data_IF_792433686649
#
_entry.id   IF_792433686649
#
_cell.length_a   1.000
_cell.length_b   1.000
_cell.length_c   1.000
_cell.angle_alpha   90.00
_cell.angle_beta   90.00
_cell.angle_gamma   90.00
#
_symmetry.space_group_name_H-M   'P 1'
#
loop_
_entity.id
_entity.type
_entity.pdbx_description
1 polymer ?
#
# COMPACT_ATOMS: atom_id res chain seq x y z
N UNK A 1 10.24 5.49 -21.32
CA UNK A 1 11.18 4.34 -21.81
C UNK A 1 10.64 3.14 -22.30
N UNK A 2 11.32 2.26 -23.06
CA UNK A 2 11.22 0.73 -23.81
C UNK A 2 11.80 0.14 -22.43
N UNK A 3 11.32 -1.16 -21.83
CA UNK A 3 12.00 -1.71 -20.74
C UNK A 3 12.77 -2.37 -21.28
N UNK A 4 13.04 -2.94 -22.77
CA UNK A 4 14.64 -3.05 -23.68
C UNK A 4 15.73 -2.38 -23.10
N UNK A 5 15.34 -0.55 -23.26
CA UNK A 5 16.96 0.27 -23.16
C UNK A 5 17.13 0.62 -21.40
N UNK A 6 16.25 -0.12 -20.37
CA UNK A 6 16.50 0.18 -19.52
C UNK A 6 17.34 -0.14 -18.43
N UNK A 7 17.85 -2.00 -19.01
CA UNK A 7 19.30 -2.54 -18.30
C UNK A 7 20.36 -2.09 -18.81
N UNK A 8 20.71 -1.52 -20.33
CA UNK A 8 21.96 -1.02 -20.65
C UNK A 8 21.95 0.78 -19.78
N UNK A 9 20.49 1.10 -19.81
CA UNK A 9 21.21 2.72 -18.85
C UNK A 9 21.19 2.28 -17.37
N UNK A 10 20.82 1.51 -16.54
CA UNK A 10 20.90 1.25 -15.01
C UNK A 10 22.50 1.00 -15.48
N UNK A 11 22.89 0.15 -16.01
CA UNK A 11 24.24 -0.53 -16.12
C UNK A 11 24.90 0.59 -16.06
N UNK A 12 25.11 1.69 -16.98
CA UNK A 12 25.89 3.18 -17.33
C UNK A 12 26.00 3.42 -16.34
N UNK A 13 25.05 4.05 -15.33
CA UNK A 13 24.66 4.93 -14.34
C UNK A 13 25.18 4.14 -12.78
N UNK A 14 25.48 3.14 -12.85
CA UNK A 14 25.26 2.13 -11.53
C UNK A 14 27.22 2.54 -11.56
N UNK A 15 27.94 1.99 -13.19
CA UNK A 15 29.65 1.95 -13.30
C UNK A 15 29.44 3.67 -13.34
N UNK A 16 29.19 4.63 -13.60
CA UNK A 16 29.67 6.09 -13.37
C UNK A 16 29.39 6.59 -11.97
N UNK A 17 28.78 6.00 -10.93
CA UNK A 17 28.43 6.47 -9.95
C UNK A 17 29.08 5.77 -8.71
N UNK A 18 29.48 4.19 -9.01
CA UNK A 18 30.07 3.24 -7.98
C UNK A 18 31.30 2.17 -8.98
N UNK A 19 31.13 2.65 -10.34
CA UNK A 19 32.48 2.00 -10.69
C UNK A 19 31.72 0.33 -11.01
N UNK A 20 32.64 -0.60 -10.96
CA UNK A 20 32.88 -2.20 -10.92
C UNK A 20 32.35 -2.80 -9.44
N UNK A 21 31.88 -1.75 -8.31
CA UNK A 21 31.90 -2.34 -7.14
C UNK A 21 30.77 -3.11 -6.97
N UNK A 22 29.44 -2.52 -7.53
CA UNK A 22 27.91 -2.94 -7.55
C UNK A 22 27.68 -3.78 -8.57
N UNK A 23 26.89 -4.77 -8.50
CA UNK A 23 26.30 -5.79 -9.39
C UNK A 23 24.75 -5.26 -9.76
N UNK A 24 24.26 -4.95 -11.15
CA UNK A 24 23.30 -5.02 -11.14
C UNK A 24 22.14 -6.46 -11.60
N UNK A 25 21.45 -6.20 -10.50
CA UNK A 25 20.55 -7.48 -10.77
C UNK A 25 19.10 -7.27 -11.39
N UNK A 26 18.21 -8.02 -11.09
CA UNK A 26 16.83 -8.07 -11.63
C UNK A 26 16.33 -6.55 -11.71
N UNK A 27 15.32 -6.18 -13.11
CA UNK A 27 15.02 -5.10 -13.56
C UNK A 27 13.93 -5.16 -13.75
N UNK A 28 12.87 -4.30 -13.29
CA UNK A 28 11.07 -4.64 -13.41
C UNK A 28 10.50 -3.11 -13.39
N UNK A 29 9.04 -3.20 -14.21
CA UNK A 29 8.40 -2.11 -13.55
C UNK A 29 7.88 -1.90 -12.46
N UNK A 30 8.43 -1.18 -11.49
CA UNK A 30 7.64 -0.80 -10.67
C UNK A 30 6.47 0.29 -10.67
N UNK A 31 5.12 -0.15 -9.91
CA UNK A 31 4.21 0.79 -9.82
C UNK A 31 4.31 1.49 -8.48
N UNK A 32 4.57 3.15 -8.33
CA UNK A 32 4.22 3.72 -7.34
C UNK A 32 3.58 4.42 -6.77
N UNK A 33 3.18 5.35 -5.91
CA UNK A 33 1.79 6.48 -5.73
C UNK A 33 1.33 7.10 -7.33
N UNK A 34 2.39 7.24 -7.32
CA UNK A 34 2.90 8.45 -8.45
C UNK A 34 2.92 8.27 -10.22
N UNK A 35 2.79 6.65 -10.20
CA UNK A 35 2.71 5.96 -11.58
C UNK A 35 3.74 5.10 -11.83
N UNK A 36 3.85 4.35 -13.03
CA UNK A 36 4.73 3.62 -13.58
C UNK A 36 6.51 4.14 -13.30
N UNK A 37 7.47 3.25 -12.71
CA UNK A 37 8.57 3.51 -13.04
C UNK A 37 9.30 2.18 -13.27
N UNK A 38 11.08 2.22 -13.89
CA UNK A 38 11.78 1.46 -13.87
C UNK A 38 12.44 1.15 -12.83
N UNK A 39 12.58 0.08 -12.21
CA UNK A 39 13.46 -0.35 -10.61
C UNK A 39 14.77 -1.38 -11.60
N UNK A 40 15.72 -1.09 -9.98
CA UNK A 40 16.69 -1.84 -10.60
C UNK A 40 17.11 -2.37 -9.20
N UNK A 41 17.09 -3.86 -8.95
CA UNK A 41 17.77 -4.16 -7.58
C UNK A 41 19.45 -4.08 -7.82
N UNK A 42 19.54 -3.50 -6.84
CA UNK A 42 21.54 -3.62 -6.89
C UNK A 42 21.89 -4.62 -5.78
N UNK A 43 23.31 -5.29 -6.09
CA UNK A 43 23.69 -6.27 -5.34
C UNK A 43 25.22 -6.09 -4.91
N UNK A 44 26.07 -5.78 -3.92
CA UNK A 44 27.55 -6.66 -3.54
C UNK A 44 27.90 -7.50 -3.44
N UNK A 45 28.31 -8.05 -3.24
CA UNK A 45 29.15 -9.35 -3.51
C UNK A 45 30.41 -9.30 -2.30
N UNK A 46 30.51 -9.54 -1.19
CA UNK A 46 31.16 -9.27 -0.03
C UNK A 46 31.44 -11.50 0.92
N UNK A 47 32.73 -11.70 0.66
CA UNK A 47 32.81 -12.81 1.45
C UNK A 47 32.22 -14.02 1.06
N UNK A 48 32.03 -13.86 -0.77
CA UNK A 48 31.45 -15.20 -1.60
C UNK A 48 29.85 -15.08 -1.10
N UNK A 49 29.07 -13.93 -0.25
CA UNK A 49 27.68 -13.93 -0.03
C UNK A 49 27.20 -12.87 -0.90
N UNK A 50 26.66 -12.86 -1.50
CA UNK A 50 25.62 -11.50 -2.46
C UNK A 50 24.56 -11.06 -1.46
N UNK A 51 24.52 -9.99 -1.16
CA UNK A 51 23.67 -8.72 -0.13
C UNK A 51 22.89 -7.86 -1.12
N UNK A 52 21.76 -7.43 -0.51
CA UNK A 52 21.08 -6.23 -1.60
C UNK A 52 21.44 -4.99 -1.08
N UNK A 53 21.61 -4.48 -1.67
CA UNK A 53 22.27 -2.99 -1.43
C UNK A 53 21.05 -1.84 -1.55
N UNK A 54 20.71 -1.91 -1.88
CA UNK A 54 19.01 -1.16 -2.26
C UNK A 54 18.64 -1.26 -3.90
N UNK A 55 17.51 -0.30 -4.04
CA UNK A 55 16.94 -0.20 -5.76
C UNK A 55 17.37 1.33 -5.87
N UNK A 56 17.36 1.09 -7.53
CA UNK A 56 17.73 2.44 -8.00
C UNK A 56 16.21 2.72 -9.24
N UNK A 57 15.78 3.47 -8.97
CA UNK A 57 14.72 4.35 -9.98
C UNK A 57 14.75 5.09 -11.26
N UNK A 58 13.68 4.71 -12.12
CA UNK A 58 14.43 5.61 -13.10
C UNK A 58 12.46 5.74 -13.80
N UNK A 59 12.60 6.97 -14.30
CA UNK A 59 11.21 7.98 -14.59
C UNK A 59 10.85 7.33 -15.89
N UNK A 60 9.53 7.09 -16.30
CA UNK A 60 9.26 6.60 -18.05
C UNK A 60 9.84 7.47 -18.49
N UNK A 61 10.29 8.61 -18.11
CA UNK A 61 11.10 10.17 -19.01
C UNK A 61 12.42 10.03 -19.20
N UNK A 62 12.91 8.65 -18.10
CA UNK A 62 14.47 8.43 -18.68
C UNK A 62 15.13 9.11 -17.58
N UNK A 63 14.20 9.91 -16.36
CA UNK A 63 15.53 10.50 -15.39
C UNK A 63 15.65 9.34 -14.06
N UNK A 64 16.59 9.70 -13.77
CA UNK A 64 17.08 8.68 -11.96
C UNK A 64 16.35 9.66 -11.20
N UNK A 65 15.48 8.81 -10.69
CA UNK A 65 14.34 9.44 -9.65
C UNK A 65 15.44 9.09 -8.04
N UNK A 66 15.63 7.98 -7.56
CA UNK A 66 16.40 7.23 -6.29
C UNK A 66 17.44 6.24 -6.65
N UNK A 67 18.45 6.78 -5.81
CA UNK A 67 19.69 6.19 -5.96
C UNK A 67 20.06 6.39 -4.37
N UNK A 68 20.31 4.70 -3.66
CA UNK A 68 20.42 5.02 -2.33
C UNK A 68 22.39 5.09 -2.36
N UNK A 69 22.54 6.37 -1.29
CA UNK A 69 23.70 7.22 -1.19
C UNK A 69 24.85 5.95 -0.53
N UNK A 70 25.91 6.30 -0.60
CA UNK A 70 27.23 5.70 -0.32
C UNK A 70 27.39 4.95 1.03
N UNK A 71 26.51 5.52 1.74
CA UNK A 71 26.61 5.11 3.56
C UNK A 71 25.95 3.62 3.66
N UNK A 72 24.80 3.51 2.47
CA UNK A 72 23.93 2.39 2.48
C UNK A 72 25.01 1.24 2.34
N UNK A 73 25.72 1.63 1.05
CA UNK A 73 26.45 0.44 1.03
C UNK A 73 27.42 -0.22 1.72
N UNK A 74 27.80 1.02 2.39
CA UNK A 74 29.12 0.70 3.63
C UNK A 74 28.48 0.09 5.10
N UNK A 75 27.00 0.23 5.10
CA UNK A 75 26.53 -0.42 6.49
C UNK A 75 25.77 -2.16 5.65
N UNK A 76 26.06 -1.90 4.19
CA UNK A 76 25.27 -3.51 3.80
C UNK A 76 27.20 -4.24 4.15
N UNK A 77 28.27 -4.02 4.22
CA UNK A 77 29.46 -4.34 4.33
C UNK A 77 29.45 -4.35 6.10
N UNK A 78 29.12 -3.63 6.33
CA UNK A 78 29.57 -3.90 8.04
C UNK A 78 28.28 -4.89 8.31
N UNK A 79 27.11 -5.01 8.01
CA UNK A 79 26.49 -5.76 8.18
C UNK A 79 27.03 -7.33 8.09
N UNK A 80 27.33 -7.75 6.52
CA UNK A 80 28.56 -8.47 6.20
C UNK A 80 29.41 -9.15 6.93
N UNK A 81 29.77 -8.44 7.91
CA UNK A 81 31.21 -8.55 8.79
C UNK A 81 30.47 -8.82 10.30
N UNK A 82 29.31 -8.37 10.77
CA UNK A 82 29.02 -8.36 12.31
C UNK A 82 28.39 -10.11 12.19
N UNK A 83 27.98 -11.12 13.20
CA UNK A 83 27.80 -12.58 13.68
C UNK A 83 26.27 -12.16 13.82
N UNK A 84 25.92 -11.29 13.63
CA UNK A 84 24.07 -11.00 13.94
C UNK A 84 23.68 -11.55 12.55
N UNK A 85 23.87 -11.85 11.85
CA UNK A 85 23.39 -11.86 9.82
C UNK A 85 23.49 -13.06 9.95
N UNK A 86 22.99 -14.26 10.29
CA UNK A 86 23.25 -15.40 10.28
C UNK A 86 21.51 -16.10 9.53
N UNK A 87 20.56 -14.64 9.59
CA UNK A 87 19.07 -15.05 9.20
C UNK A 87 19.53 -13.78 7.63
N UNK A 88 19.36 -15.20 6.94
CA UNK A 88 18.70 -13.99 5.26
C UNK A 88 17.85 -13.11 5.33
N UNK A 89 18.47 -11.82 5.25
CA UNK A 89 17.56 -10.80 4.95
C UNK A 89 16.35 -11.03 4.10
N UNK A 90 15.12 -11.49 4.47
CA UNK A 90 13.98 -11.48 3.66
C UNK A 90 13.91 -10.98 2.70
N UNK A 91 13.72 -11.59 1.64
CA UNK A 91 13.84 -10.87 0.05
C UNK A 91 12.56 -9.96 0.19
N UNK A 92 12.31 -8.60 1.25
CA UNK A 92 10.89 -7.65 1.02
C UNK A 92 10.86 -6.75 0.26
N UNK A 93 12.17 -6.74 -1.19
CA UNK A 93 12.50 -5.89 -2.01
C UNK A 93 11.41 -6.46 -3.24
N UNK A 94 10.17 -5.86 -3.50
CA UNK A 94 9.56 -6.02 -4.92
C UNK A 94 10.24 -7.21 -5.84
N UNK A 95 9.07 -8.28 -5.25
CA UNK A 95 9.31 -8.92 -6.93
C UNK A 95 9.26 -8.51 -7.61
N UNK A 96 10.20 -8.07 -8.86
CA UNK A 96 10.13 -7.53 -10.14
C UNK A 96 8.98 -8.85 -10.69
N UNK A 97 7.79 -8.00 -11.65
CA UNK A 97 7.09 -8.36 -12.75
C UNK A 97 8.25 -9.27 -13.53
N UNK A 98 8.64 -10.29 -13.26
CA UNK A 98 9.76 -11.06 -14.10
C UNK A 98 9.78 -12.87 -13.71
N UNK A 99 9.91 -13.42 -15.44
CA UNK A 99 9.59 -15.02 -15.32
C UNK A 99 10.26 -15.93 -14.15
N UNK A 100 9.59 -16.64 -13.12
CA UNK A 100 10.49 -17.36 -12.77
C UNK A 100 11.48 -17.98 -12.91
N UNK A 101 12.35 -17.89 -12.17
CA UNK A 101 13.85 -18.60 -12.42
C UNK A 101 13.90 -19.96 -11.61
N UNK A 102 14.29 -20.64 -12.16
CA UNK A 102 14.05 -22.26 -11.86
C UNK A 102 15.00 -22.58 -10.53
N UNK A 103 14.51 -22.49 -9.26
CA UNK A 103 15.06 -23.29 -8.25
C UNK A 103 14.02 -24.57 -8.05
N UNK A 104 15.02 -25.88 -7.51
CA UNK A 104 13.91 -26.62 -7.40
C UNK A 104 12.79 -26.64 -6.32
N UNK A 105 12.23 -25.82 -6.32
CA UNK A 105 10.85 -26.10 -5.55
C UNK A 105 9.63 -26.17 -6.05
N UNK A 106 8.79 -26.86 -5.20
CA UNK A 106 7.37 -27.00 -6.04
C UNK A 106 6.91 -25.39 -6.53
N UNK A 107 6.41 -25.78 -7.39
CA UNK A 107 5.29 -24.12 -7.66
C UNK A 107 4.05 -24.43 -6.95
N UNK A 108 3.50 -23.18 -7.39
CA UNK A 108 2.45 -22.57 -6.30
C UNK A 108 1.09 -23.56 -6.76
N UNK A 109 1.28 -23.96 -8.03
CA UNK A 109 0.17 -24.76 -8.39
C UNK A 109 0.60 -26.12 -8.12
N UNK A 110 1.51 -26.73 -8.61
CA UNK A 110 1.86 -27.98 -8.12
C UNK A 110 1.55 -28.25 -6.30
N UNK A 111 1.63 -27.33 -5.46
CA UNK A 111 1.80 -27.57 -4.09
C UNK A 111 0.08 -27.82 -3.55
N UNK A 112 -0.77 -26.59 -4.32
CA UNK A 112 -2.18 -27.01 -4.27
C UNK A 112 -2.63 -28.25 -4.60
N UNK A 113 -2.37 -28.67 -5.67
CA UNK A 113 -2.41 -30.12 -6.43
C UNK A 113 -2.13 -31.36 -4.94
N UNK A 114 -0.87 -31.24 -4.70
CA UNK A 114 -0.78 -31.96 -3.78
C UNK A 114 -1.72 -31.88 -2.66
N UNK A 115 -1.74 -30.54 -2.01
CA UNK A 115 -2.98 -30.36 -1.18
C UNK A 115 -4.11 -31.20 -1.21
N UNK A 116 -4.33 -30.49 -1.90
CA UNK A 116 -5.73 -31.32 -2.34
C UNK A 116 -5.89 -32.62 -2.03
N UNK A 117 -4.90 -33.19 -2.59
CA UNK A 117 -4.61 -34.96 -2.33
C UNK A 117 -4.66 -35.05 -0.90
N UNK A 118 -3.23 -34.81 0.03
CA UNK A 118 -3.40 -34.58 1.20
C UNK A 118 -4.75 -34.80 1.85
N UNK A 119 -5.33 -33.63 1.69
CA UNK A 119 -6.47 -33.03 2.62
C UNK A 119 -8.10 -34.21 2.00
N UNK A 120 -7.72 -35.09 0.98
CA UNK A 120 -8.34 -35.88 0.90
C UNK A 120 -8.38 -37.51 1.61
N UNK A 121 -7.12 -37.70 1.77
CA UNK A 121 -6.56 -38.65 2.79
C UNK A 121 -6.90 -38.75 4.34
N UNK A 122 -7.10 -37.46 4.24
CA UNK A 122 -7.35 -36.60 5.89
C UNK A 122 -6.53 -37.58 7.12
N UNK A 123 -5.61 -38.21 6.99
CA UNK A 123 -4.69 -38.75 8.32
C UNK A 123 -4.14 -37.52 8.63
N UNK A 124 -3.74 -38.12 10.43
CA UNK A 124 -2.82 -36.72 11.21
C UNK A 124 -1.56 -36.93 9.99
N UNK A 125 -0.58 -37.70 9.46
CA UNK A 125 0.63 -37.79 9.32
C UNK A 125 0.27 -36.57 8.19
N UNK A 126 -0.41 -37.01 7.13
CA UNK A 126 -1.13 -36.16 5.89
C UNK A 126 -0.87 -34.75 6.04
N UNK A 127 -2.28 -34.61 7.48
CA UNK A 127 -2.42 -32.88 7.98
C UNK A 127 -0.58 -31.89 7.95
N UNK A 128 0.25 -33.00 9.29
CA UNK A 128 1.46 -32.12 8.92
C UNK A 128 2.00 -32.32 7.69
N UNK A 129 1.86 -32.96 6.87
CA UNK A 129 2.66 -32.59 5.51
C UNK A 129 1.72 -31.30 4.66
N UNK A 130 0.80 -31.60 5.04
CA UNK A 130 -0.28 -30.24 4.01
C UNK A 130 0.61 -28.73 5.32
N UNK A 131 0.33 -28.94 6.41
CA UNK A 131 0.51 -27.67 6.97
C UNK A 131 2.12 -27.00 6.61
N UNK A 132 3.34 -28.01 5.80
CA UNK A 132 4.26 -27.39 5.46
C UNK A 132 4.29 -26.73 3.60
N UNK A 133 3.05 -27.33 3.31
CA UNK A 133 3.14 -26.71 1.59
C UNK A 133 2.53 -25.42 1.57
N UNK A 134 1.55 -24.94 2.42
CA UNK A 134 0.68 -23.78 2.88
C UNK A 134 1.18 -22.37 2.53
N UNK A 135 2.74 -22.13 3.66
CA UNK A 135 3.73 -21.01 3.61
C UNK A 135 3.87 -21.03 1.68
N UNK A 136 3.86 -21.93 0.81
CA UNK A 136 3.81 -21.61 -0.22
C UNK A 136 2.96 -20.83 -1.02
N UNK A 137 2.00 -20.84 -0.55
CA UNK A 137 0.40 -20.39 -1.08
C UNK A 137 0.20 -19.07 -0.72
N UNK A 138 0.88 -17.99 0.42
CA UNK A 138 0.65 -17.22 1.12
C UNK A 138 1.17 -16.16 0.19
N UNK A 139 2.00 -15.99 -1.30
CA UNK A 139 2.52 -15.45 -2.07
C UNK A 139 1.47 -14.54 -2.42
N UNK A 140 0.52 -15.10 -3.42
CA UNK A 140 -0.20 -14.72 -3.75
C UNK A 140 -1.20 -13.61 -3.18
N UNK A 141 -1.17 -11.97 -2.87
CA UNK A 141 -2.35 -11.64 -2.07
C UNK A 141 -3.76 -11.68 -1.96
N UNK A 142 -4.41 -11.65 -3.58
CA UNK A 142 -5.57 -12.22 -3.65
C UNK A 142 -6.49 -13.26 -2.99
N UNK A 143 -5.78 -14.19 -2.50
CA UNK A 143 -5.79 -15.60 -2.15
C UNK A 143 -4.99 -15.70 -0.72
N UNK A 144 -4.43 -14.81 -0.28
CA UNK A 144 -3.96 -14.99 1.21
C UNK A 144 -4.80 -15.40 2.32
N UNK A 145 -5.77 -14.27 2.09
CA UNK A 145 -7.25 -14.60 3.23
C UNK A 145 -7.43 -16.06 3.54
N UNK A 146 -7.73 -16.48 2.10
CA UNK A 146 -8.85 -17.86 1.78
C UNK A 146 -7.47 -18.87 2.08
N UNK A 147 -6.38 -18.89 1.95
CA UNK A 147 -5.09 -19.94 2.38
C UNK A 147 -4.72 -19.93 4.00
N UNK A 148 -4.94 -18.29 4.58
CA UNK A 148 -4.84 -18.73 6.26
C UNK A 148 -6.01 -18.89 6.91
N UNK A 149 -7.10 -18.83 6.25
CA UNK A 149 -8.33 -19.62 6.59
C UNK A 149 -8.27 -21.11 5.83
N UNK A 150 -7.96 -21.28 4.98
CA UNK A 150 -7.79 -23.34 5.34
C UNK A 150 -6.44 -23.49 6.12
N UNK A 151 -5.52 -23.02 6.59
CA UNK A 151 -4.47 -23.13 7.31
C UNK A 151 -4.59 -23.17 9.31
N UNK A 152 -5.96 -22.04 9.10
CA UNK A 152 -6.49 -22.10 10.47
C UNK A 152 -7.72 -23.78 10.66
N UNK A 153 -8.02 -23.45 10.00
CA UNK A 153 -8.82 -25.21 9.48
C UNK A 153 -8.44 -26.58 10.03
N UNK A 154 -6.97 -26.45 9.54
CA UNK A 154 -5.77 -27.60 9.13
C UNK A 154 -5.59 -27.35 10.92
N UNK A 155 -4.98 -26.48 11.60
CA UNK A 155 -4.86 -26.45 12.79
C UNK A 155 -5.66 -26.71 13.74
N UNK A 156 -6.92 -26.80 13.60
CA UNK A 156 -8.02 -27.17 14.42
C UNK A 156 -8.30 -28.33 14.27
N UNK A 157 -8.37 -29.14 13.24
CA UNK A 157 -8.07 -30.52 12.94
C UNK A 157 -6.81 -31.33 13.68
N UNK A 158 -5.67 -30.49 13.81
CA UNK A 158 -4.73 -31.21 14.58
C UNK A 158 -4.80 -30.42 16.19
N UNK A 159 -5.98 -30.36 16.37
CA UNK A 159 -5.93 -29.48 17.96
C UNK A 159 -5.51 -28.67 18.66
N UNK A 160 -4.68 -27.73 17.49
CA UNK A 160 -3.90 -26.45 18.09
C UNK A 160 -5.15 -25.05 18.01
N UNK A 161 -5.83 -24.91 19.17
CA UNK A 161 -6.80 -24.07 19.26
C UNK A 161 -6.47 -22.60 18.89
N UNK A 162 -5.11 -22.43 19.53
CA UNK A 162 -4.26 -21.20 19.64
C UNK A 162 -4.07 -20.51 18.55
N UNK A 163 -3.48 -21.11 18.03
CA UNK A 163 -2.79 -20.93 16.05
C UNK A 163 -3.92 -21.00 15.20
N UNK A 164 -5.02 -21.96 15.54
CA UNK A 164 -5.52 -21.61 14.26
C UNK A 164 -6.44 -20.22 14.90
N UNK A 165 -6.61 -19.61 16.16
CA UNK A 165 -6.91 -18.59 16.47
C UNK A 165 -6.48 -17.28 15.77
N UNK A 166 -4.91 -17.31 15.98
CA UNK A 166 -3.78 -16.27 15.42
C UNK A 166 -4.73 -16.33 13.23
N UNK A 167 -4.60 -17.42 13.42
CA UNK A 167 -4.71 -17.62 11.60
C UNK A 167 -5.90 -16.86 11.58
N UNK A 168 -6.98 -17.42 11.99
CA UNK A 168 -8.32 -16.55 11.62
C UNK A 168 -8.02 -14.48 11.92
N UNK A 169 -7.77 -14.28 12.73
CA UNK A 169 -7.65 -12.93 13.09
C UNK A 169 -6.49 -12.12 11.28
N UNK A 170 -5.84 -13.14 11.45
CA UNK A 170 -5.13 -12.58 10.15
C UNK A 170 -5.65 -12.91 8.80
N UNK A 171 -6.27 -13.97 8.61
CA UNK A 171 -7.75 -14.33 7.24
C UNK A 171 -8.43 -13.40 7.89
N UNK A 172 -9.32 -12.70 8.37
CA UNK A 172 -10.03 -11.46 8.83
C UNK A 172 -9.73 -10.30 8.40
N UNK A 173 -8.21 -10.06 8.92
CA UNK A 173 -7.45 -9.01 7.93
C UNK A 173 -7.53 -8.45 7.06
N UNK A 174 -7.11 -9.70 5.82
CA UNK A 174 -7.21 -9.90 4.54
C UNK A 174 -8.59 -9.68 4.12
N UNK A 175 -9.59 -10.33 4.48
CA UNK A 175 -11.18 -9.96 4.43
C UNK A 175 -11.83 -8.88 4.23
N UNK A 176 -11.08 -8.06 5.83
CA UNK A 176 -11.66 -6.90 5.13
C UNK A 176 -10.90 -5.79 4.29
N UNK A 177 -9.90 -6.28 4.31
CA UNK A 177 -8.84 -5.22 2.71
C UNK A 177 -9.75 -5.49 1.89
N UNK A 178 -10.52 -6.63 1.23
CA UNK A 178 -11.00 -6.73 0.02
C UNK A 178 -12.66 -6.51 0.34
N UNK A 179 -12.71 -6.44 1.51
CA UNK A 179 -14.43 -6.03 2.16
C UNK A 179 -15.06 -7.62 1.85
N UNK A 180 -14.91 -8.51 2.30
CA UNK A 180 -15.27 -9.45 1.95
C UNK A 180 -16.18 -10.00 3.23
N UNK A 181 -16.78 -9.10 3.45
CA UNK A 181 -17.83 -9.09 4.82
C UNK A 181 -18.44 -10.35 5.05
N UNK A 182 -18.90 -11.88 4.17
CA UNK A 182 -19.51 -12.70 4.56
C UNK A 182 -18.36 -13.81 4.77
N UNK A 183 -17.08 -13.86 4.12
CA UNK A 183 -16.21 -14.76 4.71
C UNK A 183 -15.77 -14.58 6.60
N UNK A 184 -16.06 -12.61 6.82
CA UNK A 184 -15.36 -12.42 8.04
C UNK A 184 -16.83 -12.86 9.06
N UNK A 185 -17.84 -12.86 8.49
CA UNK A 185 -18.95 -13.30 9.59
C UNK A 185 -19.09 -14.73 9.65
N UNK A 186 -18.30 -15.47 8.81
CA UNK A 186 -18.18 -17.01 8.76
C UNK A 186 -17.14 -17.66 9.82
N UNK A 187 -16.07 -16.45 9.73
CA UNK A 187 -14.86 -16.71 10.78
C UNK A 187 -15.62 -16.21 12.42
N UNK A 188 -16.42 -15.10 12.35
CA UNK A 188 -16.94 -14.66 13.86
C UNK A 188 -17.75 -15.97 14.12
N UNK A 189 -18.62 -16.26 13.15
CA UNK A 189 -19.69 -17.70 13.63
C UNK A 189 -18.69 -18.67 14.59
N UNK A 190 -17.52 -18.98 13.57
CA UNK A 190 -16.72 -20.29 13.77
C UNK A 190 -16.13 -19.86 15.17
N UNK A 191 -15.36 -18.81 15.57
CA UNK A 191 -14.58 -18.24 16.53
C UNK A 191 -15.48 -18.23 17.73
N UNK A 192 -16.98 -18.26 17.62
CA UNK A 192 -17.73 -17.99 18.37
C UNK A 192 -17.93 -19.54 19.61
N UNK A 193 -17.89 -20.31 18.26
CA UNK A 193 -18.11 -21.96 18.96
C UNK A 193 -17.02 -21.73 19.56
N UNK A 194 -15.62 -21.42 19.52
CA UNK A 194 -14.28 -21.96 19.68
C UNK A 194 -14.24 -21.42 21.16
N UNK A 195 -14.40 -20.00 20.86
CA UNK A 195 -13.51 -19.35 22.32
C UNK A 195 -15.03 -18.59 23.58
N UNK A 196 -16.40 -18.87 22.30
CA UNK A 196 -17.43 -18.69 23.38
C UNK A 196 -18.09 -17.19 23.21
N UNK A 197 -19.17 -16.79 23.28
CA UNK A 197 -20.09 -15.88 23.10
C UNK A 197 -20.23 -14.56 23.63
N UNK A 198 -19.09 -14.87 25.01
CA UNK A 198 -19.02 -13.29 25.78
C UNK A 198 -17.46 -13.16 25.93
N UNK A 199 -16.64 -14.29 25.34
CA UNK A 199 -15.25 -13.32 24.71
C UNK A 199 -15.08 -13.13 23.84
N UNK A 200 -16.43 -13.39 22.76
CA UNK A 200 -16.46 -12.53 21.39
C UNK A 200 -16.75 -11.63 21.07
N UNK A 201 -17.64 -10.70 21.94
CA UNK A 201 -18.04 -9.46 22.16
C UNK A 201 -16.60 -8.70 22.42
N UNK A 202 -15.68 -8.50 23.23
CA UNK A 202 -14.72 -7.83 23.24
C UNK A 202 -13.17 -8.10 22.32
N UNK A 203 -12.96 -9.06 21.01
CA UNK A 203 -12.54 -9.86 20.41
C UNK A 203 -12.42 -8.84 18.99
N UNK A 204 -11.21 -8.62 18.89
CA UNK A 204 -10.33 -7.77 17.77
C UNK A 204 -10.73 -8.08 16.09
N UNK A 205 -11.31 -9.45 15.96
CA UNK A 205 -12.53 -10.00 14.88
C UNK A 205 -13.67 -9.30 14.50
N UNK A 206 -14.24 -9.55 15.98
CA UNK A 206 -15.73 -8.77 16.23
C UNK A 206 -15.57 -7.11 15.35
N UNK A 207 -15.03 -6.63 16.34
CA UNK A 207 -14.50 -5.06 16.38
C UNK A 207 -14.57 -4.92 14.99
N UNK A 208 -12.84 -5.61 13.84
CA UNK A 208 -13.12 -5.24 12.52
C UNK A 208 -14.47 -5.83 11.81
N UNK A 209 -14.85 -7.02 12.21
CA UNK A 209 -16.36 -7.47 11.91
C UNK A 209 -17.20 -5.97 11.07
N UNK A 210 -17.58 -5.41 12.97
CA UNK A 210 -18.29 -4.12 13.07
C UNK A 210 -18.12 -3.03 12.01
N UNK A 211 -16.65 -3.11 12.07
CA UNK A 211 -15.94 -1.56 11.12
C UNK A 211 -16.34 -1.76 9.80
N UNK A 212 -16.01 -2.77 9.40
CA UNK A 212 -15.93 -3.44 7.74
C UNK A 212 -17.49 -3.20 7.76
N UNK A 213 -18.48 -3.59 8.34
CA UNK A 213 -20.10 -3.73 8.03
C UNK A 213 -20.34 -1.78 8.14
N UNK A 214 -19.89 -0.97 9.27
CA UNK A 214 -20.14 0.23 9.49
C UNK A 214 -19.87 1.25 7.83
N UNK A 215 -18.60 0.60 7.65
CA UNK A 215 -18.07 1.42 6.41
C UNK A 215 -18.74 0.93 4.95
N UNK A 216 -19.42 -0.53 4.63
CA UNK A 216 -20.08 -0.78 3.68
C UNK A 216 -21.81 -0.36 4.32
N UNK A 217 -22.11 0.84 4.81
CA UNK A 217 -23.66 1.25 4.75
C UNK A 217 -24.06 2.12 3.71
N UNK A 218 -24.65 1.78 3.46
CA UNK A 218 -25.07 2.37 2.24
C UNK A 218 -25.29 4.07 2.34
N UNK A 219 -24.81 4.91 1.44
CA UNK A 219 -25.26 6.11 1.24
C UNK A 219 -26.83 6.63 0.31
N UNK A 220 -27.50 7.92 1.37
CA UNK A 220 -28.73 7.70 0.85
C UNK A 220 -28.47 9.40 -0.10
N UNK A 221 -27.52 10.22 0.81
CA UNK A 221 -27.80 11.31 -0.42
C UNK A 221 -26.20 11.99 -0.06
N UNK A 222 -25.55 12.87 -0.74
CA UNK A 222 -24.48 13.64 -0.84
C UNK A 222 -24.44 14.39 0.29
N UNK A 223 -24.85 14.61 1.29
CA UNK A 223 -25.01 15.83 1.99
C UNK A 223 -24.30 14.07 3.47
N UNK A 224 -24.75 13.04 3.36
CA UNK A 224 -24.18 11.79 3.76
C UNK A 224 -22.55 11.71 3.99
N UNK A 225 -21.95 12.01 2.57
CA UNK A 225 -20.92 11.74 2.45
C UNK A 225 -20.05 12.85 3.07
N UNK A 226 -18.70 11.87 3.92
CA UNK A 226 -17.59 12.76 4.86
C UNK A 226 -17.42 14.06 3.97
N UNK A 227 -16.56 13.51 2.87
CA UNK A 227 -15.98 14.95 2.51
C UNK A 227 -16.69 16.34 1.61
N UNK A 228 -17.94 15.91 2.02
CA UNK A 228 -18.94 16.78 0.94
C UNK A 228 -19.70 17.59 2.37
N UNK A 229 -19.55 17.36 3.81
CA UNK A 229 -19.31 17.84 4.82
C UNK A 229 -20.23 19.39 5.22
N UNK A 230 -20.69 19.90 5.24
CA UNK A 230 -20.57 21.46 5.31
C UNK A 230 -20.52 22.04 4.04
N UNK A 231 -20.61 21.53 2.88
CA UNK A 231 -21.39 22.37 1.35
C UNK A 231 -22.51 22.90 1.67
N UNK A 232 -22.99 23.61 0.49
CA UNK A 232 -23.96 24.74 0.35
C UNK A 232 -25.44 23.05 -0.02
N UNK A 233 -26.33 23.28 0.85
CA UNK A 233 -27.11 22.13 0.31
C UNK A 233 -27.98 22.38 -1.06
N UNK A 234 -27.92 23.65 -1.84
CA UNK A 234 -27.88 23.53 -2.88
C UNK A 234 -27.69 23.25 -4.11
N UNK A 235 -25.96 23.16 -3.76
CA UNK A 235 -24.85 22.51 -4.27
C UNK A 235 -25.01 20.82 -4.61
N UNK A 236 -25.18 20.26 -2.82
CA UNK A 236 -24.99 19.09 -3.53
C UNK A 236 -26.26 18.77 -4.08
N UNK A 237 -27.59 19.18 -3.64
CA UNK A 237 -28.67 19.13 -4.57
C UNK A 237 -28.62 19.09 -6.12
N UNK A 238 -28.08 20.43 -6.36
CA UNK A 238 -27.61 20.20 -8.02
C UNK A 238 -26.67 19.28 -8.23
N UNK A 239 -25.52 18.69 -7.65
CA UNK A 239 -24.75 17.60 -7.96
C UNK A 239 -25.98 16.27 -8.02
N UNK A 240 -26.32 16.04 -6.69
CA UNK A 240 -27.31 14.47 -7.43
C UNK A 240 -27.98 14.71 -8.12
N UNK A 241 -28.80 16.06 -9.04
CA UNK A 241 -29.69 16.32 -10.06
C UNK A 241 -28.59 16.01 -11.23
N UNK A 242 -27.44 16.50 -11.24
CA UNK A 242 -26.39 16.23 -12.69
C UNK A 242 -26.29 14.49 -12.68
N UNK A 243 -26.03 14.02 -11.42
CA UNK A 243 -25.88 12.89 -11.53
C UNK A 243 -26.07 11.57 -12.13
N UNK A 244 -25.71 10.68 -12.69
CA UNK A 244 -26.38 9.73 -13.51
C UNK A 244 -26.22 8.38 -12.16
N UNK A 245 -27.45 7.92 -11.81
CA UNK A 245 -27.57 6.34 -10.64
C UNK A 245 -27.46 5.58 -11.64
N UNK A 246 -26.00 4.95 -11.61
CA UNK A 246 -25.70 3.65 -12.22
C UNK A 246 -25.77 2.07 -11.43
N UNK A 247 -26.08 1.17 -11.57
CA UNK A 247 -26.19 0.38 -11.14
C UNK A 247 -25.50 -0.91 -11.81
N UNK A 248 -24.33 -1.39 -11.07
CA UNK A 248 -23.21 -2.38 -11.42
C UNK A 248 -23.43 -3.79 -11.57
N UNK A 249 -23.43 -4.81 -11.79
CA UNK A 249 -23.20 -5.81 -11.77
C UNK A 249 -21.66 -6.27 -11.67
N UNK A 250 -21.20 -7.45 -10.31
CA UNK A 250 -20.05 -8.18 -10.11
C UNK A 250 -19.11 -8.26 -11.28
N UNK A 251 -18.05 -7.48 -10.98
CA UNK A 251 -16.88 -7.73 -11.88
C UNK A 251 -17.09 -6.82 -13.04
N UNK A 252 -18.26 -5.93 -13.33
CA UNK A 252 -18.05 -4.68 -14.19
C UNK A 252 -17.44 -3.76 -14.42
N UNK A 253 -16.78 -3.10 -15.16
CA UNK A 253 -15.53 -2.14 -15.30
C UNK A 253 -15.82 -0.84 -15.60
N UNK A 254 -16.03 0.23 -14.39
CA UNK A 254 -16.90 1.35 -14.78
C UNK A 254 -15.70 2.36 -15.23
N UNK A 255 -13.84 2.33 -15.06
CA UNK A 255 -13.42 2.96 -15.65
C UNK A 255 -12.08 2.20 -15.45
N UNK A 256 -11.94 2.16 -16.81
CA UNK A 256 -10.26 1.25 -17.36
C UNK A 256 -8.84 1.62 -17.45
N UNK A 257 -8.06 1.62 -16.65
CA UNK A 257 -6.40 2.10 -16.58
C UNK A 257 -6.34 2.59 -17.99
N UNK A 258 -5.33 3.33 -17.54
CA UNK A 258 -4.75 4.17 -19.10
C UNK A 258 -5.63 4.76 -19.99
N UNK A 259 -6.62 5.12 -19.84
CA UNK A 259 -8.08 5.80 -20.31
C UNK A 259 -7.54 7.15 -20.12
N UNK A 260 -8.42 7.70 -21.21
CA UNK A 260 -8.54 9.46 -20.85
C UNK A 260 -9.08 10.07 -19.78
N UNK A 261 -8.66 10.11 -18.59
CA UNK A 261 -9.77 10.95 -17.37
C UNK A 261 -10.83 11.55 -17.55
N UNK A 262 -12.09 11.70 -18.02
CA UNK A 262 -13.08 12.20 -18.10
C UNK A 262 -14.53 12.15 -17.49
N UNK A 263 -14.29 10.91 -16.63
CA UNK A 263 -15.24 10.28 -15.65
C UNK A 263 -14.89 10.72 -14.27
N UNK A 264 -16.00 10.74 -13.40
CA UNK A 264 -15.74 10.78 -11.89
C UNK A 264 -17.61 10.14 -10.96
N UNK A 265 -17.43 9.84 -10.01
CA UNK A 265 -18.38 9.05 -9.65
C UNK A 265 -18.27 8.79 -7.87
N UNK A 266 -18.94 8.44 -7.19
CA UNK A 266 -19.17 8.40 -5.68
C UNK A 266 -19.87 7.20 -5.79
N UNK A 267 -19.12 5.71 -4.78
CA UNK A 267 -20.39 4.67 -4.33
C UNK A 267 -21.24 4.96 -3.36
N UNK A 268 -22.27 4.58 -3.78
CA UNK A 268 -23.71 4.51 -3.18
C UNK A 268 -23.59 3.71 -2.18
N UNK A 269 -23.49 2.39 -2.83
CA UNK A 269 -23.73 0.95 -1.95
C UNK A 269 -23.06 0.01 -2.48
N UNK A 270 -22.40 -0.58 -2.20
CA UNK A 270 -21.87 -1.95 -3.06
C UNK A 270 -19.76 -1.26 -2.79
N UNK A 271 -19.06 -2.25 -3.63
CA UNK A 271 -18.11 -1.75 -3.35
C UNK A 271 -17.19 -1.25 -4.80
N UNK A 272 -16.04 -0.62 -5.15
CA UNK A 272 -15.33 -1.07 -5.85
C UNK A 272 -14.04 -1.29 -5.86
N UNK A 273 -12.91 -2.21 -6.25
CA UNK A 273 -12.15 -2.34 -6.48
C UNK A 273 -11.77 -1.76 -7.38
N UNK A 274 -10.09 -1.07 -6.75
CA UNK A 274 -9.11 -0.80 -7.63
C UNK A 274 -7.80 -1.84 -7.92
N UNK A 275 -8.02 -1.74 -9.06
CA UNK A 275 -7.38 -3.24 -9.89
C UNK A 275 -6.19 -2.20 -11.21
N UNK A 276 -5.03 -2.89 -10.75
CA UNK A 276 -3.89 -2.62 -11.96
C UNK A 276 -4.01 -3.24 -12.90
N UNK A 277 -3.73 -3.45 -14.53
CA UNK A 277 -3.84 -4.41 -14.89
C UNK A 277 -2.53 -4.89 -15.71
N UNK A 278 -1.78 -4.28 -15.35
CA UNK A 278 -0.05 -4.58 -15.95
C UNK A 278 0.58 -5.34 -15.48
N UNK A 279 0.22 -6.61 -14.13
CA UNK A 279 1.01 -7.16 -13.45
C UNK A 279 0.62 -8.36 -14.76
N UNK A 280 1.22 -9.58 -14.59
CA UNK A 280 0.88 -11.12 -15.39
C UNK A 280 -0.61 -11.54 -14.55
N UNK A 281 -1.11 -11.31 -13.78
CA UNK A 281 -2.60 -11.29 -13.23
C UNK A 281 -2.78 -9.86 -12.92
N UNK A 282 -4.28 -9.12 -12.66
CA UNK A 282 -4.69 -7.82 -12.26
C UNK A 282 -4.43 -8.44 -10.97
N UNK A 283 -4.02 -7.43 -10.85
CA UNK A 283 -3.91 -7.18 -9.28
C UNK A 283 -4.89 -6.46 -8.44
N UNK A 284 -5.52 -6.92 -7.51
CA UNK A 284 -6.27 -5.80 -6.49
C UNK A 284 -5.19 -4.73 -5.73
N UNK A 285 -5.51 -3.66 -5.34
CA UNK A 285 -4.71 -3.16 -4.77
C UNK A 285 -5.48 -2.41 -3.22
N UNK A 286 -6.81 -2.17 -3.59
CA UNK A 286 -7.46 -1.69 -2.34
C UNK A 286 -9.04 -2.09 -2.78
N UNK A 287 -9.59 -1.78 -1.78
CA UNK A 287 -11.37 -1.97 -2.33
C UNK A 287 -11.80 -0.51 -1.54
N UNK A 288 -12.42 0.25 -2.52
CA UNK A 288 -13.50 1.61 -2.15
C UNK A 288 -14.82 1.29 -1.90
N UNK A 289 -15.16 2.13 -0.92
CA UNK A 289 -16.55 2.16 0.29
C UNK A 289 -17.27 2.78 -0.35
N UNK A 290 -18.86 2.63 0.44
CA UNK A 290 -19.34 3.92 0.26
C UNK A 290 -19.44 5.51 0.60
N UNK A 291 -19.21 6.34 0.11
CA UNK A 291 -18.84 7.78 0.13
C UNK A 291 -17.87 8.04 -0.20
N UNK A 292 -16.26 7.45 -0.81
CA UNK A 292 -15.66 7.47 -1.75
C UNK A 292 -15.89 7.80 -3.37
N UNK A 293 -15.54 9.43 -3.35
CA UNK A 293 -14.93 9.94 -4.25
C UNK A 293 -14.31 9.88 -5.46
N UNK A 294 -14.00 8.73 -6.43
CA UNK A 294 -13.37 8.26 -7.15
C UNK A 294 -13.06 9.02 -9.15
N UNK A 295 -11.63 9.12 -9.68
CA UNK A 295 -12.31 9.90 -10.90
C UNK A 295 -11.61 11.48 -10.83
N UNK A 296 -11.25 11.75 -9.79
CA UNK A 296 -10.67 12.83 -9.00
C UNK A 296 -9.82 13.63 -10.45
N UNK A 297 -8.89 12.63 -11.53
CA UNK A 297 -8.14 13.57 -11.95
C UNK A 297 -9.14 13.65 -13.36
N UNK A 298 -10.09 13.58 -13.15
CA UNK A 298 -11.61 14.30 -14.61
C UNK A 298 -11.39 15.09 -14.48
N UNK A 299 -11.53 15.91 -13.20
CA UNK A 299 -12.05 17.05 -12.69
C UNK A 299 -10.80 18.14 -12.20
N UNK A 300 -9.31 17.83 -11.66
CA UNK A 300 -8.86 18.70 -11.47
C UNK A 300 -7.58 18.75 -12.01
N UNK A 301 -7.58 18.42 -13.27
CA UNK A 301 -6.79 18.66 -14.80
C UNK A 301 -7.56 18.95 -15.69
N UNK A 302 -7.04 19.64 -16.81
CA UNK A 302 -7.54 19.81 -18.15
C UNK A 302 -8.24 18.52 -18.46
N UNK A 303 -9.67 18.62 -19.16
CA UNK A 303 -10.36 16.98 -19.56
C UNK A 303 -9.94 16.39 -20.26
N UNK A 304 -9.23 15.00 -20.48
CA UNK A 304 -9.04 14.11 -20.81
C UNK A 304 -7.30 14.59 -21.29
N UNK A 305 -6.81 14.71 -20.64
CA UNK A 305 -4.85 15.37 -20.55
C UNK A 305 -4.30 14.54 -19.76
N UNK A 306 -4.87 14.34 -18.55
CA UNK A 306 -4.40 12.95 -17.82
C UNK A 306 -4.64 11.93 -18.16
N UNK A 307 -4.13 10.31 -18.03
CA UNK A 307 -5.14 8.86 -18.03
C UNK A 307 -5.35 8.56 -16.75
N UNK A 308 -6.34 7.86 -16.45
CA UNK A 308 -6.63 7.02 -15.64
C UNK A 308 -5.52 6.23 -15.15
N UNK A 309 -5.62 6.02 -13.76
CA UNK A 309 -4.36 5.50 -12.73
C UNK A 309 -4.32 3.60 -12.78
N UNK A 310 -5.85 3.41 -12.77
CA UNK A 310 -6.19 2.31 -12.71
C UNK A 310 -7.59 1.45 -13.02
N UNK A 311 -7.76 0.86 -12.88
CA UNK A 311 -9.24 0.23 -13.43
C UNK A 311 -10.00 0.36 -12.05
N UNK A 312 -11.34 0.59 -12.20
CA UNK A 312 -12.64 0.44 -11.31
C UNK A 312 -13.48 -0.86 -11.58
N UNK A 313 -13.44 -1.66 -10.44
CA UNK A 313 -14.20 -2.67 -10.70
C UNK A 313 -14.97 -3.27 -9.87
N UNK A 314 -16.55 -3.26 -10.14
CA UNK A 314 -17.47 -3.53 -8.85
C UNK A 314 -17.30 -5.20 -8.46
N UNK A 315 -16.65 -5.03 -7.18
CA UNK A 315 -16.64 -5.75 -6.34
C UNK A 315 -17.64 -7.25 -5.80
N UNK A 316 -18.60 -6.42 -5.84
CA UNK A 316 -19.83 -6.85 -4.82
C UNK A 316 -21.07 -6.40 -6.22
N UNK A 317 -22.73 -6.81 -5.59
CA UNK A 317 -23.65 -6.74 -6.65
C UNK A 317 -24.46 -6.52 -5.85
N UNK A 318 -25.63 -5.79 -5.75
CA UNK A 318 -25.33 -4.68 -6.76
C UNK A 318 -24.41 -3.66 -6.00
N UNK A 319 -23.63 -3.19 -6.75
CA UNK A 319 -22.81 -2.14 -6.40
C UNK A 319 -23.20 -0.43 -7.17
N UNK A 320 -23.80 0.58 -6.51
CA UNK A 320 -24.68 1.37 -7.12
C UNK A 320 -23.70 2.85 -6.95
N UNK A 321 -23.90 3.42 -8.21
CA UNK A 321 -22.82 4.97 -8.37
C UNK A 321 -24.00 5.96 -8.39
N UNK A 322 -23.14 6.81 -8.46
CA UNK A 322 -23.69 8.12 -8.73
C UNK A 322 -22.43 8.68 -9.65
N UNK A 323 -22.67 8.62 -10.64
CA UNK A 323 -21.77 9.14 -12.41
C UNK A 323 -21.68 10.80 -12.77
N UNK A 324 -20.81 11.19 -12.61
CA UNK A 324 -20.79 12.40 -13.58
C UNK A 324 -19.86 12.57 -15.08
N UNK A 325 -20.16 13.09 -15.93
CA UNK A 325 -18.94 13.93 -16.78
C UNK A 325 -18.25 14.85 -16.44
N UNK A 326 -16.73 15.03 -16.21
CA UNK A 326 -16.02 15.29 -15.61
C UNK A 326 -16.56 17.01 -15.89
N UNK A 327 -16.65 17.03 -17.17
CA UNK A 327 -16.96 18.67 -17.57
C UNK A 327 -18.44 19.32 -16.63
N UNK A 328 -18.93 18.53 -16.28
CA UNK A 328 -20.23 18.78 -15.26
C UNK A 328 -19.77 19.57 -14.17
N UNK A 329 -19.27 18.62 -13.70
CA UNK A 329 -18.62 19.31 -12.59
C UNK A 329 -17.70 20.47 -12.37
N UNK A 330 -16.80 20.52 -13.33
CA UNK A 330 -15.53 21.76 -13.81
C UNK A 330 -16.68 22.47 -13.51
N UNK A 331 -17.92 22.47 -14.15
CA UNK A 331 -18.65 23.76 -14.27
C UNK A 331 -19.12 24.01 -13.19
N UNK A 332 -19.57 23.09 -12.12
CA UNK A 332 -19.94 23.31 -10.78
C UNK A 332 -18.72 23.96 -9.67
N UNK A 333 -17.53 23.54 -9.80
CA UNK A 333 -16.84 23.95 -9.20
C UNK A 333 -16.32 25.31 -9.43
N UNK A 334 -16.56 25.94 -10.72
CA UNK A 334 -15.87 27.17 -10.65
C UNK A 334 -17.09 28.26 -10.50
N UNK A 335 -18.05 28.16 -10.24
CA UNK A 335 -19.02 28.15 -9.57
C UNK A 335 -19.34 28.52 -7.88
N UNK A 336 -18.28 26.79 -7.48
CA UNK A 336 -18.62 26.86 -6.27
C UNK A 336 -17.07 26.54 -5.64
N UNK A 337 -16.15 26.78 -5.62
CA UNK A 337 -14.50 26.72 -5.29
C UNK A 337 -14.75 26.21 -3.99
N UNK A 338 -15.29 25.90 -3.35
CA UNK A 338 -15.38 25.07 -1.92
C UNK A 338 -15.24 23.60 -2.63
N UNK A 339 -16.23 23.49 -3.37
CA UNK A 339 -16.11 21.72 -4.15
C UNK A 339 -14.98 21.18 -4.30
N UNK A 340 -14.29 22.25 -5.21
CA UNK A 340 -12.70 21.73 -5.76
C UNK A 340 -11.91 21.65 -4.80
N UNK A 341 -11.93 22.46 -3.46
CA UNK A 341 -11.33 22.40 -2.53
C UNK A 341 -11.19 20.55 -1.72
N UNK A 342 -12.61 20.17 -1.73
CA UNK A 342 -13.08 18.83 -1.11
C UNK A 342 -12.46 17.80 -2.00
N UNK A 343 -12.63 17.90 -3.61
CA UNK A 343 -11.99 17.20 -4.35
C UNK A 343 -10.92 16.82 -4.41
N UNK A 344 -9.92 18.05 -4.15
CA UNK A 344 -8.49 17.94 -4.08
C UNK A 344 -8.09 17.49 -2.99
N UNK A 345 -8.63 17.59 -1.84
CA UNK A 345 -8.32 16.72 -0.41
C UNK A 345 -8.89 14.84 -0.42
N UNK A 346 -9.80 14.71 -0.95
CA UNK A 346 -9.96 13.40 -1.66
C UNK A 346 -9.18 12.39 -2.37
N UNK A 347 -8.55 13.23 -3.39
CA UNK A 347 -7.55 12.81 -3.97
C UNK A 347 -6.26 12.44 -3.17
N UNK A 348 -6.02 13.51 -2.12
CA UNK A 348 -4.51 13.58 -1.45
C UNK A 348 -5.20 11.86 -0.51
N UNK A 349 -5.87 12.06 -0.08
CA UNK A 349 -6.54 11.11 0.74
C UNK A 349 -5.89 9.23 -0.01
N UNK A 350 -6.64 9.47 -0.91
CA UNK A 350 -6.74 7.96 -2.02
C UNK A 350 -5.09 8.08 -2.46
N UNK A 351 -4.38 9.16 -2.48
CA UNK A 351 -2.73 8.94 -2.38
C UNK A 351 -1.95 7.99 -1.64
N UNK A 352 -2.55 8.71 -0.51
CA UNK A 352 -2.17 7.66 0.86
C UNK A 352 -2.75 6.45 1.28
N UNK A 353 -3.52 6.14 0.86
CA UNK A 353 -4.32 4.89 0.75
C UNK A 353 -3.72 4.05 -0.15
N UNK A 354 -3.19 4.50 -1.38
CA UNK A 354 -2.84 3.73 -2.87
C UNK A 354 -1.33 3.90 -1.94
N UNK A 355 -0.48 4.74 -2.02
CA UNK A 355 0.62 4.66 -0.96
C UNK A 355 0.93 3.49 -0.31
N UNK A 356 -0.24 3.27 0.95
CA UNK A 356 0.41 2.16 1.58
C UNK A 356 -0.03 0.71 1.23
N UNK A 357 -0.90 0.82 0.05
CA UNK A 357 -0.86 -0.47 -0.68
C UNK A 357 0.16 -0.94 -1.46
N UNK A 358 0.44 0.31 -2.13
CA UNK A 358 2.00 -0.13 -3.21
C UNK A 358 3.42 -0.18 -2.52
N UNK A 359 3.22 0.42 -1.64
CA UNK A 359 4.36 0.63 -1.07
C UNK A 359 5.03 -0.79 -0.21
N UNK A 360 6.53 -1.07 -0.85
CA UNK A 360 7.33 -2.30 -0.32
C UNK A 360 7.51 -2.76 1.05
N UNK A 361 7.62 -2.24 2.08
CA UNK A 361 6.90 -2.85 3.42
C UNK A 361 6.20 -2.25 3.95
N UNK A 362 4.92 -1.51 3.24
CA UNK A 362 3.96 -0.91 4.12
C UNK A 362 2.91 -1.97 3.65
N UNK A 363 2.73 -2.56 2.38
CA UNK A 363 1.97 -3.31 1.80
C UNK A 363 1.53 -4.47 2.65
N UNK A 364 2.44 -4.51 4.08
CA UNK A 364 1.85 -6.35 5.18
C UNK A 364 1.46 -5.22 6.02
N UNK A 365 1.01 -4.15 6.14
CA UNK A 365 0.59 -3.42 7.12
C UNK A 365 -0.90 -3.80 6.75
N UNK A 366 -1.57 -4.56 8.02
CA UNK A 366 -3.06 -4.77 8.11
C UNK A 366 -4.31 -3.66 8.06
N UNK A 367 -5.46 -3.39 7.68
CA UNK A 367 -6.00 -2.64 7.66
C UNK A 367 -5.91 -1.90 8.73
N UNK A 368 -6.19 -2.24 10.01
CA UNK A 368 -6.25 -2.02 11.04
C UNK A 368 -4.98 -0.38 11.86
N UNK A 369 -3.65 -1.15 11.46
CA UNK A 369 -2.33 -0.59 11.41
C UNK A 369 -2.10 0.92 10.68
N UNK A 370 -2.89 0.40 8.66
CA UNK A 370 -2.91 1.73 7.70
C UNK A 370 -4.34 2.65 8.50
N UNK A 371 -4.99 2.16 8.75
CA UNK A 371 -6.64 3.29 9.30
C UNK A 371 -5.60 3.86 10.26
N UNK A 372 -4.94 3.58 11.81
CA UNK A 372 -3.98 4.07 12.71
C UNK A 372 -3.33 5.04 11.98
N UNK A 373 -2.13 4.56 11.20
CA UNK A 373 -1.41 5.31 10.41
C UNK A 373 -2.06 6.59 10.16
N UNK A 374 -2.99 6.76 9.30
CA UNK A 374 -3.72 7.93 8.56
C UNK A 374 -4.49 8.55 9.38
N UNK A 375 -4.67 7.76 10.99
CA UNK A 375 -5.57 8.48 11.95
C UNK A 375 -4.28 9.50 12.60
N UNK A 376 -2.74 9.36 12.26
CA UNK A 376 -1.64 10.46 12.72
C UNK A 376 -1.61 11.57 11.85
N UNK A 377 -1.64 11.25 10.29
CA UNK A 377 -2.20 12.34 9.39
C UNK A 377 -2.56 13.86 10.37
N UNK A 378 -1.50 14.92 10.26
CA UNK A 378 -1.83 16.50 10.82
C UNK A 378 -2.59 16.84 9.40
N UNK A 379 -1.61 16.65 8.37
CA UNK A 379 -1.81 18.00 6.88
C UNK A 379 -1.32 17.00 5.81
N UNK A 380 -1.93 17.29 4.74
CA UNK A 380 -0.83 17.55 3.46
C UNK A 380 -0.85 18.47 3.12
N UNK A 381 0.13 18.93 2.79
CA UNK A 381 0.78 20.54 2.06
C UNK A 381 1.63 20.55 1.54
N UNK A 382 2.18 21.51 0.52
CA UNK A 382 2.43 21.45 -0.80
C UNK A 382 3.28 22.53 0.02
N UNK A 383 5.13 21.93 -0.39
CA UNK A 383 6.40 22.80 0.38
C UNK A 383 7.12 23.62 -0.57
N UNK A 384 7.42 24.96 -0.62
CA UNK A 384 8.21 25.50 -1.65
C UNK A 384 9.43 25.21 -1.36
N UNK A 385 10.57 25.06 -2.41
CA UNK A 385 11.87 24.78 -2.49
C UNK A 385 12.61 25.61 -1.32
N UNK A 386 14.07 25.00 -0.93
CA UNK A 386 14.54 25.51 0.43
C UNK A 386 13.57 25.65 1.74
N UNK A 387 12.12 25.63 1.79
CA UNK A 387 11.36 25.25 3.29
C UNK A 387 12.11 24.15 4.10
N UNK A 388 12.74 24.46 5.37
CA UNK A 388 13.21 23.73 6.20
C UNK A 388 11.81 22.91 6.66
N UNK A 389 12.06 21.92 7.26
CA UNK A 389 11.16 20.56 7.52
C UNK A 389 11.72 20.22 9.22
N UNK A 390 12.61 20.21 9.18
CA UNK A 390 13.08 19.42 10.40
C UNK A 390 14.37 20.43 10.87
N UNK A 391 14.49 21.33 12.10
CA UNK A 391 15.93 21.66 12.42
C UNK A 391 16.88 20.66 13.02
N UNK A 392 17.89 20.99 12.93
CA UNK A 392 19.32 20.48 13.63
C UNK A 392 19.19 20.84 14.97
N UNK A 393 19.48 19.31 15.58
CA UNK A 393 19.42 19.36 17.14
C UNK A 393 18.40 19.40 18.04
N UNK A 394 17.19 18.70 16.91
CA UNK A 394 16.03 18.52 17.20
C UNK A 394 15.03 17.83 17.22
N UNK A 395 14.63 17.56 17.78
CA UNK A 395 13.48 15.69 18.55
C UNK A 395 12.93 15.86 16.73
N UNK A 396 11.82 15.47 15.93
CA UNK A 396 11.03 15.32 14.80
C UNK A 396 9.98 15.36 15.48
N UNK A 397 9.33 16.62 15.26
CA UNK A 397 7.62 16.64 16.65
C UNK A 397 6.77 16.46 15.22
N UNK A 398 7.08 16.25 13.87
CA UNK A 398 6.34 15.69 12.68
C UNK A 398 7.58 14.81 11.61
N UNK A 399 6.76 13.50 11.52
CA UNK A 399 7.40 12.55 10.36
C UNK A 399 6.39 13.15 8.61
N UNK A 400 7.98 13.14 7.55
CA UNK A 400 7.04 13.87 6.40
C UNK A 400 7.09 12.36 5.49
N UNK A 401 6.46 12.32 4.77
CA UNK A 401 6.24 11.46 3.52
C UNK A 401 5.57 12.11 2.15
N UNK A 402 7.06 12.00 1.79
CA UNK A 402 7.11 12.75 0.08
C UNK A 402 6.30 11.69 -0.71
N UNK A 403 5.02 12.95 -0.95
CA UNK A 403 4.26 12.17 -2.05
C UNK A 403 4.19 12.64 -3.71
N UNK A 404 4.63 13.44 -3.44
CA UNK A 404 5.85 14.81 -5.08
C UNK A 404 6.75 14.87 -4.57
N UNK A 405 7.76 14.93 -5.67
CA UNK A 405 8.64 15.75 -5.38
C UNK A 405 9.94 15.13 -4.83
N UNK A 406 10.97 15.99 -4.11
CA UNK A 406 11.97 15.78 -3.35
C UNK A 406 12.30 16.58 -2.33
N UNK A 407 12.66 15.83 -1.01
CA UNK A 407 13.41 16.81 0.32
C UNK A 407 14.92 16.07 0.38
N UNK A 408 15.39 16.93 0.82
CA UNK A 408 17.28 16.83 0.95
C UNK A 408 17.26 16.94 2.74
N UNK A 409 18.49 16.06 2.92
CA UNK A 409 18.77 15.95 4.08
C UNK A 409 20.38 16.32 3.77
N UNK A 410 20.85 17.25 4.69
CA UNK A 410 21.96 18.43 4.40
C UNK A 410 22.45 17.87 5.96
N UNK A 411 23.29 17.03 5.90
CA UNK A 411 24.36 16.48 7.34
C UNK A 411 25.19 17.31 7.64
N UNK A 412 25.83 17.52 9.13
CA UNK A 412 26.50 18.82 9.57
C UNK A 412 27.99 18.21 8.84
N UNK A 413 28.25 17.59 8.70
CA UNK A 413 29.70 16.91 7.29
C UNK A 413 29.28 15.72 6.69
N UNK A 414 29.07 16.18 5.18
CA UNK A 414 28.60 15.05 4.36
C UNK A 414 28.08 15.32 2.94
N UNK A 415 28.15 14.72 2.01
CA UNK A 415 27.16 15.22 1.00
C UNK A 415 25.75 15.50 1.47
N UNK A 416 24.76 15.56 1.09
CA UNK A 416 23.54 15.72 0.68
C UNK A 416 22.73 14.59 0.42
N UNK A 417 21.84 13.78 1.35
CA UNK A 417 21.07 12.73 0.67
C UNK A 417 19.84 13.31 0.42
N UNK A 418 19.52 12.96 -0.67
CA UNK A 418 17.82 13.14 -1.35
C UNK A 418 16.93 12.00 -1.18
N UNK A 419 15.88 12.11 -0.94
CA UNK A 419 14.56 11.63 -0.33
C UNK A 419 13.37 12.08 -1.74
N UNK A 420 13.25 10.59 -2.41
CA UNK A 420 12.55 10.86 -3.48
C UNK A 420 10.39 10.50 -3.37
N UNK A 421 9.85 10.25 -3.96
CA UNK A 421 8.49 10.06 -4.01
C UNK A 421 8.46 9.17 -3.13
N UNK A 422 7.72 8.47 -2.21
CA UNK A 422 7.08 7.35 -1.51
C UNK A 422 8.13 6.98 -0.61
N UNK A 423 9.14 8.15 -0.28
CA UNK A 423 10.17 7.94 1.39
C UNK A 423 9.60 8.71 2.31
N UNK A 424 9.56 7.95 3.05
CA UNK A 424 9.57 8.65 4.75
C UNK A 424 10.47 9.55 5.42
N UNK A 425 10.71 10.70 5.83
CA UNK A 425 11.44 11.30 6.61
C UNK A 425 11.53 11.87 8.13
N UNK A 426 12.22 11.38 8.65
CA UNK A 426 12.45 11.16 10.44
C UNK A 426 11.79 10.25 10.29
N UNK A 427 11.04 9.08 10.23
CA UNK A 427 10.56 8.49 10.77
C UNK A 427 11.13 7.14 12.19
N UNK A 428 12.57 7.07 11.85
CA UNK A 428 13.04 6.48 12.80
C UNK A 428 13.10 7.13 14.20
N UNK A 429 13.75 8.44 13.69
CA UNK A 429 14.08 9.52 14.87
C UNK A 429 13.29 9.89 15.61
N UNK A 430 12.19 10.05 15.00
CA UNK A 430 10.78 10.61 15.77
C UNK A 430 10.30 8.98 17.11
N UNK A 431 10.01 8.26 16.17
CA UNK A 431 9.93 6.76 17.07
C UNK A 431 10.98 6.69 17.77
N UNK A 432 12.09 6.89 18.37
CA UNK A 432 13.23 6.90 19.14
C UNK A 432 13.79 8.35 19.65
N UNK A 433 12.87 9.21 19.82
CA UNK A 433 13.13 10.48 20.08
C UNK A 433 14.74 11.36 20.03
N UNK A 434 15.06 10.56 18.71
CA UNK A 434 16.77 10.87 18.37
C UNK A 434 16.90 12.31 17.78
N UNK A 435 17.35 13.20 18.36
CA UNK A 435 17.97 14.67 17.43
C UNK A 435 18.50 14.50 16.52
N UNK A 436 17.87 14.98 15.71
CA UNK A 436 18.81 15.02 14.49
C UNK A 436 19.91 15.53 14.04
N UNK A 437 21.07 14.95 13.33
CA UNK A 437 22.51 15.50 13.27
C UNK A 437 22.50 16.07 11.90
N UNK A 438 22.06 17.30 11.47
CA UNK A 438 21.59 18.07 10.34
C UNK A 438 20.29 18.57 10.24
N UNK A 439 20.04 18.56 8.58
CA UNK A 439 18.55 19.82 8.75
C UNK A 439 17.96 18.80 7.36
N UNK A 440 16.57 19.25 7.13
CA UNK A 440 15.89 18.31 6.30
C UNK A 440 15.23 20.12 5.82
N UNK A 441 15.69 20.03 4.25
CA UNK A 441 14.96 21.08 3.46
C UNK A 441 13.93 20.63 2.52
N UNK A 442 13.33 21.13 1.81
CA UNK A 442 12.68 20.66 0.54
C UNK A 442 13.43 21.05 -0.92
N UNK A 443 13.89 20.26 -1.56
CA UNK A 443 14.54 20.50 -2.61
C UNK A 443 14.10 21.55 -3.49
N UNK A 444 12.88 20.76 -4.03
CA UNK A 444 11.96 21.67 -5.01
C UNK A 444 10.86 21.93 -4.46
N UNK A 445 9.92 22.12 -5.45
CA UNK A 445 8.38 22.16 -4.65
C UNK A 445 7.73 20.91 -4.52
N UNK A 446 7.51 20.33 -3.60
CA UNK A 446 7.21 19.17 -2.77
C UNK A 446 5.84 19.07 -2.20
N UNK A 447 4.70 17.97 -2.48
CA UNK A 447 3.69 17.60 -2.12
C UNK A 447 3.73 16.46 -0.67
N UNK A 448 3.90 16.87 0.19
CA UNK A 448 4.09 15.98 1.62
C UNK A 448 3.14 15.70 2.48
N UNK A 449 2.67 14.83 3.01
CA UNK A 449 2.18 14.44 3.72
C UNK A 449 2.89 14.35 4.90
N UNK A 450 1.90 14.94 6.38
CA UNK A 450 2.71 15.24 7.48
C UNK A 450 1.69 14.44 8.52
N UNK A 451 3.06 14.13 9.55
CA UNK A 451 2.00 13.37 10.74
C UNK A 451 2.50 13.59 11.73
N UNK A 452 1.90 13.16 12.84
CA UNK A 452 2.48 13.79 14.20
C UNK A 452 3.09 12.58 14.94
N UNK A 453 4.68 12.89 15.40
CA UNK A 453 5.35 11.79 16.01
C UNK A 453 4.94 11.61 17.35
N UNK A 454 4.06 12.03 18.31
CA UNK A 454 3.45 11.36 19.14
C UNK A 454 2.88 10.71 19.10
N UNK A 455 1.63 10.34 17.94
CA UNK A 455 0.50 9.77 17.66
C UNK A 455 1.15 8.30 17.04
N UNK A 456 2.52 8.82 15.80
CA UNK A 456 3.15 7.11 15.52
C UNK A 456 3.95 6.62 16.36
N UNK A 457 4.47 7.28 17.95
CA UNK A 457 4.98 6.52 18.95
C UNK A 457 3.82 6.07 19.74
N UNK A 458 2.57 6.60 20.11
CA UNK A 458 1.55 5.84 20.66
C UNK A 458 1.02 4.55 19.24
N UNK A 459 1.11 4.87 18.35
CA UNK A 459 0.73 3.20 17.22
C UNK A 459 1.84 3.01 17.76
N UNK A 460 3.16 3.16 17.48
CA UNK A 460 4.00 1.83 17.71
C UNK A 460 4.35 1.07 18.95
N UNK A 461 4.17 1.88 20.01
CA UNK A 461 3.78 1.37 21.70
C UNK A 461 2.74 -0.04 21.41
N UNK A 462 1.92 0.56 21.22
CA UNK A 462 0.11 -0.44 20.80
C UNK A 462 0.38 -1.35 19.41
N UNK A 463 1.64 -1.12 19.01
CA UNK A 463 1.59 -2.34 18.01
C UNK A 463 2.32 -3.81 18.52
N UNK A 464 2.12 -4.95 17.24
CA UNK A 464 3.48 -6.10 17.57
C UNK A 464 4.04 -5.42 16.81
N UNK A 465 5.83 -5.93 17.87
CA UNK A 465 7.12 -6.13 17.34
C UNK A 465 7.45 -6.11 15.81
N UNK A 466 6.71 -7.27 15.20
CA UNK A 466 6.52 -7.14 13.54
C UNK A 466 6.10 -5.89 12.84
N UNK A 467 5.20 -5.20 13.31
CA UNK A 467 4.68 -3.84 12.84
C UNK A 467 5.88 -2.62 13.21
N UNK A 468 6.22 -2.81 14.69
CA UNK A 468 7.18 -1.83 14.41
C UNK A 468 8.77 -1.82 14.41
N UNK A 469 9.43 -3.23 13.78
CA UNK A 469 10.49 -3.22 13.07
C UNK A 469 10.21 -2.83 11.49
N UNK A 470 8.78 -3.00 10.71
CA UNK A 470 8.60 -2.32 9.64
C UNK A 470 8.68 -0.74 9.76
N UNK A 471 7.88 0.07 10.62
CA UNK A 471 8.06 1.51 10.72
C UNK A 471 9.52 2.14 11.15
N UNK A 472 10.06 1.28 11.77
CA UNK A 472 11.84 1.75 12.05
C UNK A 472 12.60 1.89 10.87
N UNK A 473 11.80 0.75 9.71
CA UNK A 473 12.50 0.75 8.35
C UNK A 473 12.42 1.31 7.51
N UNK A 474 11.79 2.48 7.60
CA UNK A 474 10.88 3.69 6.45
C UNK A 474 12.16 4.94 6.79
N UNK A 475 12.92 5.16 5.91
CA UNK A 475 13.89 6.04 5.73
C UNK A 475 13.60 7.04 4.53
#
# INVERSE_FOLDING_TARGET
MKFSDAAPFFQKELQKLYGSFLELGEIGVLRRSGGRRLGAKIYITVAEQRFIVGLMELSMNGELIEVFGRDRVIECIRDAFSEKSAEPMEDFFLDFDDEATTSEDLTPYQARERLDQLLQTGTADALAEARNLYPLLLANPDTRGAVLHEMALLELALKNTSAAENLFIDAVKEYANLAQIELIERVVERLTKIVGAEAMKTHDVTRTYHRTQEKLRAIKALSDVSIFKGLPFGLLTEMEFEAEDVSLAKGEVVISEGEPATRCLIIRSGTLDVVLEGFEQPRTVRSCFPGEFLGENAVLHPPGTVPTTASLRAAREPTRIWKWEGQNLITLMARYPELEIRIRTAKEIHQLDSFFSMHETLQFLDVTVRDAMLDCLYTVDTVEPGRMLIENEEVPEFVFLVIKGRVEWQPLSGDPVSFGVDSFVGMRDALHEIAIEGEYHAAETSLIAVFESEKLRALAVSSPPSVVAILERLH
#
